data_IF_629668929764
#
_entry.id   IF_629668929764
#
_cell.length_a   1.000
_cell.length_b   1.000
_cell.length_c   1.000
_cell.angle_alpha   90.00
_cell.angle_beta   90.00
_cell.angle_gamma   90.00
#
_symmetry.space_group_name_H-M   'P 1'
#
loop_
_entity.id
_entity.type
_entity.pdbx_description
1 polymer ?
#
# COMPACT_ATOMS: atom_id res chain seq x y z
N UNK A 1 -1.91 40.18 -10.04
CA UNK A 1 -2.39 39.77 -11.39
C UNK A 1 -0.62 39.77 -11.98
N UNK A 2 -0.84 38.59 -12.68
CA UNK A 2 0.60 37.50 -12.91
C UNK A 2 1.35 38.55 -13.95
N UNK A 3 2.42 38.18 -13.71
CA UNK A 3 3.22 38.77 -15.35
C UNK A 3 4.56 37.73 -15.13
N UNK A 4 4.19 36.71 -14.97
CA UNK A 4 5.73 35.80 -15.01
C UNK A 4 5.32 34.31 -15.03
N UNK A 5 4.03 33.79 -15.48
CA UNK A 5 3.71 32.99 -15.67
C UNK A 5 4.07 32.14 -16.91
N UNK A 6 4.54 33.29 -18.49
CA UNK A 6 4.60 32.93 -19.22
C UNK A 6 6.54 32.49 -19.20
N UNK A 7 7.07 33.04 -18.48
CA UNK A 7 8.20 32.65 -18.17
C UNK A 7 8.78 31.52 -17.31
N UNK A 8 7.85 31.20 -16.45
CA UNK A 8 7.91 29.83 -15.87
C UNK A 8 7.39 28.67 -16.70
N UNK A 9 6.53 28.58 -17.39
CA UNK A 9 6.27 27.42 -18.87
C UNK A 9 7.26 27.70 -19.59
N UNK A 10 8.10 28.43 -20.58
CA UNK A 10 8.87 28.22 -21.04
C UNK A 10 9.90 27.19 -20.58
N UNK A 11 10.56 27.64 -19.21
CA UNK A 11 11.35 27.00 -17.96
C UNK A 11 10.83 25.61 -18.15
N UNK A 12 9.84 25.23 -18.10
CA UNK A 12 9.32 24.22 -17.52
C UNK A 12 9.29 22.96 -19.11
N UNK A 13 8.97 23.90 -19.90
CA UNK A 13 8.94 22.93 -21.10
C UNK A 13 10.31 22.73 -21.53
N UNK A 14 11.14 24.06 -21.75
CA UNK A 14 12.63 23.25 -22.20
C UNK A 14 13.39 22.47 -21.24
N UNK A 15 12.54 21.43 -20.50
CA UNK A 15 13.48 20.09 -19.19
C UNK A 15 12.51 19.24 -20.08
N UNK A 16 11.57 19.22 -21.05
CA UNK A 16 10.98 18.36 -21.58
C UNK A 16 12.10 17.37 -22.39
N UNK A 17 12.86 16.21 -22.32
CA UNK A 17 13.37 15.66 -23.06
C UNK A 17 12.46 14.76 -24.22
N UNK A 18 13.39 15.60 -25.47
CA UNK A 18 12.79 15.43 -26.88
C UNK A 18 12.01 13.83 -26.93
N UNK A 19 10.85 13.59 -27.40
CA UNK A 19 9.80 12.48 -27.68
C UNK A 19 10.97 11.74 -28.70
N UNK A 20 11.34 10.31 -28.28
CA UNK A 20 12.26 9.56 -29.14
C UNK A 20 11.84 9.40 -30.53
N UNK A 21 12.39 9.42 -31.83
CA UNK A 21 12.08 9.91 -32.92
C UNK A 21 11.37 8.48 -33.82
N UNK A 22 11.44 7.52 -33.08
CA UNK A 22 11.42 5.98 -33.37
C UNK A 22 9.86 5.97 -33.21
N UNK A 23 9.32 5.12 -34.46
CA UNK A 23 8.04 4.35 -34.38
C UNK A 23 7.96 3.67 -33.76
N UNK A 24 7.58 4.36 -32.36
CA UNK A 24 7.21 3.48 -30.84
C UNK A 24 5.62 2.63 -31.34
N UNK A 25 5.06 3.10 -32.03
CA UNK A 25 3.81 2.66 -32.18
C UNK A 25 3.54 1.64 -33.32
N UNK A 26 4.76 1.71 -34.27
CA UNK A 26 4.45 0.30 -35.22
C UNK A 26 5.48 -0.92 -34.24
N UNK A 27 6.26 -0.91 -33.32
CA UNK A 27 6.66 -1.79 -32.44
C UNK A 27 6.05 -2.11 -31.33
N UNK A 28 5.52 -1.67 -30.97
CA UNK A 28 4.09 -2.53 -30.27
C UNK A 28 2.69 -2.78 -30.72
N UNK A 29 2.47 -2.52 -31.84
CA UNK A 29 1.69 -3.04 -32.82
C UNK A 29 2.35 -4.36 -33.09
N UNK A 30 3.35 -4.78 -33.27
CA UNK A 30 4.19 -6.10 -33.89
C UNK A 30 4.58 -7.02 -32.57
N UNK A 31 4.76 -6.53 -31.22
CA UNK A 31 4.68 -7.15 -30.27
C UNK A 31 3.39 -7.95 -30.12
N UNK A 32 2.08 -6.87 -30.01
CA UNK A 32 1.06 -7.42 -29.95
C UNK A 32 -0.11 -8.64 -30.84
N UNK A 33 0.99 -8.69 -31.78
CA UNK A 33 0.41 -9.81 -32.77
C UNK A 33 1.05 -11.45 -32.68
N UNK A 34 2.30 -11.30 -31.97
CA UNK A 34 2.89 -12.26 -31.57
C UNK A 34 2.28 -12.96 -30.52
N UNK A 35 1.24 -12.07 -29.46
CA UNK A 35 0.33 -12.88 -28.29
C UNK A 35 -0.94 -13.33 -28.69
N UNK A 36 -1.59 -13.13 -29.88
CA UNK A 36 -2.74 -13.60 -30.69
C UNK A 36 -2.70 -15.35 -30.90
N UNK A 37 -1.24 -15.97 -31.45
CA UNK A 37 -0.91 -17.41 -31.95
C UNK A 37 -1.17 -17.75 -30.80
N UNK A 38 -0.77 -17.39 -29.66
CA UNK A 38 -0.46 -18.67 -28.79
C UNK A 38 -2.00 -19.14 -28.13
N UNK A 39 -2.71 -18.89 -28.26
CA UNK A 39 -4.33 -18.88 -27.68
C UNK A 39 -5.44 -20.14 -28.72
N UNK A 40 -4.64 -20.67 -29.54
CA UNK A 40 -5.56 -21.27 -29.95
C UNK A 40 -5.00 -23.57 -30.04
N UNK A 41 -4.46 -23.09 -29.32
CA UNK A 41 -3.90 -24.79 -29.31
C UNK A 41 -3.58 -25.32 -27.59
N UNK A 42 -5.26 -25.65 -27.34
CA UNK A 42 -4.89 -26.71 -25.91
C UNK A 42 -6.53 -27.11 -25.59
N UNK A 43 -6.50 -27.96 -27.11
CA UNK A 43 -7.93 -29.27 -27.13
C UNK A 43 -7.28 -30.41 -27.51
N UNK A 44 -7.53 -31.18 -26.96
CA UNK A 44 -7.25 -32.89 -27.72
C UNK A 44 -5.68 -33.35 -26.98
N UNK A 45 -6.07 -34.70 -26.50
CA UNK A 45 -4.83 -35.15 -25.80
C UNK A 45 -3.92 -36.59 -26.98
N UNK A 46 -2.86 -37.24 -26.53
CA UNK A 46 -2.80 -38.44 -27.16
C UNK A 46 -1.39 -38.92 -26.68
N UNK A 47 -0.81 -39.79 -25.67
CA UNK A 47 0.05 -40.49 -24.95
C UNK A 47 0.88 -40.81 -26.41
N UNK A 48 2.35 -40.85 -25.74
CA UNK A 48 3.09 -41.51 -26.61
C UNK A 48 4.84 -40.91 -25.67
N UNK A 49 5.87 -41.60 -25.57
CA UNK A 49 6.31 -42.75 -25.23
C UNK A 49 7.77 -42.78 -24.80
N UNK A 50 8.14 -43.21 -23.73
CA UNK A 50 9.86 -43.39 -23.12
C UNK A 50 10.50 -43.78 -24.28
N UNK A 51 11.78 -43.11 -23.93
CA UNK A 51 12.87 -43.15 -24.40
C UNK A 51 14.04 -42.16 -23.76
N UNK A 52 14.83 -43.11 -23.01
CA UNK A 52 15.88 -42.60 -22.01
C UNK A 52 17.32 -43.27 -22.77
N UNK A 53 18.01 -42.41 -23.02
CA UNK A 53 19.61 -42.85 -23.67
C UNK A 53 20.42 -42.03 -22.64
N UNK A 54 21.45 -42.88 -21.57
CA UNK A 54 22.38 -42.34 -21.46
C UNK A 54 23.22 -42.50 -22.29
N UNK A 55 24.66 -41.72 -22.11
CA UNK A 55 25.59 -41.66 -22.62
C UNK A 55 26.68 -41.07 -22.79
N UNK A 56 27.57 -41.08 -21.80
CA UNK A 56 29.45 -40.42 -22.09
C UNK A 56 29.90 -39.06 -21.95
N UNK A 57 30.17 -39.32 -20.84
CA UNK A 57 31.18 -38.08 -20.20
C UNK A 57 32.43 -37.44 -21.30
N UNK A 58 32.44 -36.02 -21.07
CA UNK A 58 33.39 -35.51 -21.28
C UNK A 58 33.58 -34.32 -20.12
N UNK A 59 34.32 -34.05 -19.24
CA UNK A 59 34.73 -33.56 -18.32
C UNK A 59 36.16 -32.82 -19.12
N UNK A 60 35.53 -31.84 -19.32
CA UNK A 60 36.26 -30.19 -19.90
C UNK A 60 36.07 -29.66 -18.54
N UNK A 61 37.47 -29.42 -18.05
CA UNK A 61 37.50 -28.39 -16.97
C UNK A 61 37.41 -27.22 -17.15
N UNK A 62 36.48 -26.47 -17.85
CA UNK A 62 36.14 -25.14 -17.88
C UNK A 62 35.52 -24.58 -17.02
N UNK A 63 36.27 -23.80 -16.10
CA UNK A 63 35.42 -22.74 -15.19
C UNK A 63 34.83 -21.66 -15.76
N UNK A 64 33.18 -22.65 -15.34
CA UNK A 64 32.30 -21.19 -15.90
C UNK A 64 32.52 -19.26 -14.88
N UNK A 65 33.45 -18.76 -15.65
CA UNK A 65 33.01 -17.52 -15.05
C UNK A 65 31.57 -17.06 -14.65
N UNK A 66 31.16 -17.29 -13.59
CA UNK A 66 29.94 -16.39 -13.31
C UNK A 66 29.53 -15.58 -13.49
N UNK A 67 29.82 -14.76 -14.74
CA UNK A 67 29.23 -13.45 -15.01
C UNK A 67 27.80 -13.72 -14.39
N UNK A 68 27.53 -13.02 -13.19
CA UNK A 68 26.31 -13.25 -12.74
C UNK A 68 25.29 -11.67 -13.53
N UNK A 69 24.11 -11.99 -13.82
CA UNK A 69 23.37 -11.10 -14.55
C UNK A 69 23.37 -10.37 -13.37
N UNK A 70 24.06 -8.84 -13.23
CA UNK A 70 23.59 -8.11 -12.26
C UNK A 70 22.49 -6.95 -12.66
N UNK A 71 21.09 -7.78 -12.07
CA UNK A 71 20.30 -7.10 -12.59
C UNK A 71 20.20 -6.05 -12.37
N UNK A 72 19.41 -5.15 -12.81
CA UNK A 72 19.08 -3.53 -12.59
C UNK A 72 18.39 -3.68 -11.44
N UNK A 73 18.85 -3.41 -10.52
CA UNK A 73 17.94 -3.18 -9.02
C UNK A 73 18.13 -1.50 -9.84
N UNK A 74 17.19 -0.98 -10.63
CA UNK A 74 16.63 0.18 -10.52
C UNK A 74 15.96 0.47 -9.23
N UNK A 75 16.21 1.14 -8.35
CA UNK A 75 15.95 1.67 -7.28
C UNK A 75 15.02 2.09 -6.70
N UNK A 76 14.22 0.73 -6.70
CA UNK A 76 12.41 1.03 -5.73
C UNK A 76 12.63 1.72 -4.58
N UNK A 77 13.70 2.29 -4.17
CA UNK A 77 14.18 2.64 -3.07
C UNK A 77 14.20 4.49 -2.71
N UNK A 78 14.14 4.72 -4.44
CA UNK A 78 14.55 6.37 -4.73
C UNK A 78 13.37 7.00 -4.95
N UNK A 79 12.14 6.16 -4.67
CA UNK A 79 10.64 7.52 -4.54
C UNK A 79 9.78 7.10 -3.29
N UNK A 80 10.74 6.10 -2.03
CA UNK A 80 9.67 6.39 -0.60
C UNK A 80 10.13 7.58 -0.33
N UNK A 81 8.99 8.08 -0.09
CA UNK A 81 8.63 9.74 1.15
C UNK A 81 9.36 9.36 1.95
N UNK A 82 10.40 10.65 2.06
CA UNK A 82 10.95 10.94 3.36
C UNK A 82 10.00 11.18 4.44
N UNK A 83 10.15 9.78 5.22
CA UNK A 83 10.05 9.72 6.89
C UNK A 83 10.36 11.33 7.60
N UNK A 84 9.67 12.03 7.82
CA UNK A 84 10.01 13.00 8.58
C UNK A 84 11.38 12.48 9.62
N UNK A 85 12.36 12.85 9.88
CA UNK A 85 13.31 12.59 11.03
C UNK A 85 12.93 13.05 12.60
N UNK A 86 11.88 14.11 12.42
CA UNK A 86 11.29 14.36 13.77
C UNK A 86 10.27 13.88 14.18
N UNK A 87 9.75 12.69 13.33
CA UNK A 87 9.01 11.87 13.60
C UNK A 87 9.02 10.76 14.13
N UNK A 88 10.63 10.05 14.33
CA UNK A 88 11.01 9.15 14.58
C UNK A 88 11.37 9.78 16.02
N UNK A 89 11.97 11.09 16.34
CA UNK A 89 13.09 11.30 17.27
C UNK A 89 11.85 11.59 18.44
N UNK A 90 10.67 12.21 18.05
CA UNK A 90 9.76 12.22 19.39
C UNK A 90 8.67 11.49 19.43
N UNK A 91 8.49 10.59 18.73
CA UNK A 91 6.97 9.56 18.91
C UNK A 91 7.55 8.56 19.60
N UNK A 92 8.73 7.45 19.78
CA UNK A 92 9.12 6.55 19.79
C UNK A 92 8.87 5.72 21.03
N UNK A 93 8.47 6.40 21.99
CA UNK A 93 7.96 6.17 23.25
C UNK A 93 6.48 6.20 24.08
N UNK A 94 6.21 7.15 23.01
CA UNK A 94 4.52 7.77 23.97
C UNK A 94 3.72 6.58 22.82
N UNK A 95 2.67 6.62 24.24
CA UNK A 95 1.32 5.87 23.60
C UNK A 95 0.70 6.29 22.35
N UNK A 96 0.66 5.82 21.39
CA UNK A 96 -0.30 5.93 20.34
C UNK A 96 -1.64 5.55 19.96
N UNK A 97 -2.28 5.96 20.33
CA UNK A 97 -3.74 5.79 19.85
C UNK A 97 -4.24 5.45 18.93
N UNK A 98 -4.45 4.23 18.32
CA UNK A 98 -4.99 3.34 16.64
C UNK A 98 -6.03 3.84 16.94
N UNK A 99 -6.78 4.10 15.31
CA UNK A 99 -8.28 3.19 15.35
C UNK A 99 -8.09 1.67 14.25
N UNK A 100 -8.77 0.81 14.27
CA UNK A 100 -8.94 0.12 13.50
C UNK A 100 -10.35 0.25 13.25
N UNK A 101 -10.81 0.38 12.42
CA UNK A 101 -12.22 0.68 11.87
C UNK A 101 -12.54 -0.93 10.98
N UNK A 102 -14.00 -1.10 11.63
CA UNK A 102 -14.19 -2.01 10.78
C UNK A 102 -15.59 -2.08 9.89
N UNK A 103 -15.10 -3.63 8.53
CA UNK A 103 -16.16 -3.06 7.48
C UNK A 103 -17.90 -3.14 8.15
N UNK A 104 -18.93 -2.51 7.29
CA UNK A 104 -20.25 -2.79 7.63
C UNK A 104 -20.60 -4.03 7.74
N UNK A 105 -20.36 -4.79 6.89
CA UNK A 105 -20.96 -6.14 6.80
C UNK A 105 -20.11 -7.12 8.25
N UNK A 106 -19.30 -6.78 8.92
CA UNK A 106 -18.63 -7.61 10.04
C UNK A 106 -19.78 -8.12 10.90
N UNK A 107 -19.55 -9.66 11.22
CA UNK A 107 -20.40 -10.74 11.79
C UNK A 107 -20.05 -10.23 13.28
N UNK A 108 -20.90 -10.75 13.92
CA UNK A 108 -20.72 -10.79 15.36
C UNK A 108 -19.74 -11.63 15.94
N UNK A 109 -19.49 -12.55 15.54
CA UNK A 109 -18.30 -13.74 15.64
C UNK A 109 -17.17 -12.66 15.40
N UNK A 110 -16.94 -12.42 14.27
CA UNK A 110 -15.67 -12.01 13.64
C UNK A 110 -15.25 -10.63 14.71
N UNK A 111 -15.94 -9.76 14.88
CA UNK A 111 -15.97 -8.81 15.77
C UNK A 111 -15.44 -9.13 17.08
N UNK A 112 -16.04 -10.41 17.64
CA UNK A 112 -15.30 -10.87 19.01
C UNK A 112 -13.73 -11.52 18.96
N UNK A 113 -14.39 -11.94 17.83
CA UNK A 113 -12.65 -13.20 17.48
C UNK A 113 -11.17 -11.66 16.98
N UNK A 114 -11.99 -10.92 16.37
CA UNK A 114 -11.20 -9.79 16.13
C UNK A 114 -10.36 -8.83 17.59
N UNK A 115 -11.35 -8.70 18.26
CA UNK A 115 -11.41 -8.02 20.00
C UNK A 115 -10.68 -9.04 20.47
N UNK A 116 -11.04 -9.95 20.86
CA UNK A 116 -9.64 -11.14 21.30
C UNK A 116 -8.42 -11.01 21.03
N UNK A 117 -7.73 -11.28 19.22
CA UNK A 117 -6.50 -11.16 19.06
C UNK A 117 -6.15 -9.84 19.38
N UNK A 118 -6.79 -8.87 19.32
CA UNK A 118 -6.12 -7.40 19.27
C UNK A 118 -5.90 -7.68 21.15
N UNK A 119 -6.66 -7.78 22.15
CA UNK A 119 -6.04 -7.78 23.15
C UNK A 119 -4.66 -8.88 23.74
N UNK A 120 -4.93 -10.12 22.93
CA UNK A 120 -4.03 -10.91 23.20
C UNK A 120 -2.76 -10.50 22.80
N UNK A 121 -2.13 -9.20 21.32
CA UNK A 121 -1.43 -9.18 20.79
C UNK A 121 -0.65 -8.32 22.06
N UNK A 122 0.70 -8.66 22.16
CA UNK A 122 1.98 -7.96 22.84
C UNK A 122 1.73 -6.53 22.80
N UNK A 123 1.74 -6.12 21.48
CA UNK A 123 1.99 -5.22 21.25
C UNK A 123 1.09 -3.65 21.72
N UNK A 124 0.03 -4.52 21.95
CA UNK A 124 -1.51 -4.24 22.33
C UNK A 124 -1.36 -3.61 24.32
N UNK A 125 -1.77 -2.34 24.39
CA UNK A 125 -1.69 -2.26 25.95
C UNK A 125 -3.29 -2.19 26.42
N UNK A 126 -4.15 -1.70 25.37
CA UNK A 126 -6.04 -1.30 25.71
C UNK A 126 -6.36 -1.72 24.53
N UNK A 127 -7.73 -2.23 24.58
CA UNK A 127 -8.65 -2.05 22.95
C UNK A 127 -9.65 -1.37 24.19
N UNK A 128 -10.33 -0.67 23.13
CA UNK A 128 -11.83 0.09 23.31
C UNK A 128 -12.62 -0.01 22.36
N UNK A 129 -14.08 -1.11 22.29
CA UNK A 129 -14.84 -0.40 21.19
C UNK A 129 -15.48 0.46 21.17
N UNK A 130 -15.77 1.23 20.02
CA UNK A 130 -16.24 2.25 19.92
C UNK A 130 -17.49 1.90 18.57
N UNK A 131 -18.75 1.90 18.97
CA UNK A 131 -19.70 1.84 18.13
C UNK A 131 -20.01 3.25 17.33
N UNK A 132 -21.03 2.71 16.48
CA UNK A 132 -21.65 4.27 15.62
C UNK A 132 -22.05 5.06 16.23
N UNK A 133 -22.57 5.36 17.45
CA UNK A 133 -23.16 6.52 18.23
C UNK A 133 -21.93 6.86 19.08
N UNK A 134 -21.34 6.64 19.42
CA UNK A 134 -20.23 6.73 20.11
C UNK A 134 -19.34 7.47 19.31
N UNK A 135 -18.94 6.87 17.58
CA UNK A 135 -18.27 7.85 16.88
C UNK A 135 -18.95 9.15 16.62
N UNK A 136 -20.11 8.95 16.09
CA UNK A 136 -20.84 9.86 15.69
C UNK A 136 -21.10 10.80 16.91
N UNK A 137 -20.96 11.09 18.14
CA UNK A 137 -20.77 11.55 19.14
C UNK A 137 -19.59 12.58 19.14
N UNK A 138 -18.74 11.66 19.08
CA UNK A 138 -17.05 12.49 18.55
C UNK A 138 -16.76 13.21 17.77
N UNK A 139 -17.62 12.54 16.38
CA UNK A 139 -17.09 13.36 15.11
C UNK A 139 -18.31 14.62 15.38
N UNK A 140 -19.10 14.73 16.42
CA UNK A 140 -20.06 16.23 16.52
C UNK A 140 -19.23 16.95 17.12
N UNK A 141 -18.25 16.49 18.47
CA UNK A 141 -17.45 17.42 18.85
C UNK A 141 -16.92 17.64 17.88
N UNK A 142 -15.81 17.24 17.21
CA UNK A 142 -14.67 17.52 16.34
C UNK A 142 -15.38 18.05 15.08
N UNK A 143 -16.09 18.40 14.77
CA UNK A 143 -17.09 19.30 13.76
C UNK A 143 -18.04 19.98 14.06
N UNK A 144 -18.43 20.86 15.74
CA UNK A 144 -19.30 21.35 16.24
C UNK A 144 -19.32 23.11 15.14
N UNK A 145 -17.93 23.45 14.84
CA UNK A 145 -17.51 24.55 14.26
C UNK A 145 -18.23 24.66 12.45
N UNK A 146 -18.33 23.27 12.40
CA UNK A 146 -19.34 23.07 10.43
C UNK A 146 -20.36 21.90 10.78
N UNK A 147 -21.71 22.72 11.29
CA UNK A 147 -23.07 22.11 11.42
C UNK A 147 -23.90 21.60 10.20
N UNK A 148 -23.08 22.07 8.79
CA UNK A 148 -23.58 21.57 7.66
C UNK A 148 -23.19 20.47 7.78
N UNK A 149 -21.61 19.73 7.99
CA UNK A 149 -21.07 18.97 7.97
C UNK A 149 -21.44 17.79 9.29
N UNK A 150 -22.17 18.16 9.74
CA UNK A 150 -22.42 17.30 11.09
C UNK A 150 -23.66 17.06 10.40
N UNK A 151 -24.80 17.29 10.11
CA UNK A 151 -26.08 17.41 9.42
C UNK A 151 -26.12 16.38 8.47
N UNK A 152 -25.25 16.35 7.84
CA UNK A 152 -24.86 15.97 6.44
C UNK A 152 -24.68 14.45 6.78
N UNK A 153 -24.38 13.86 8.25
CA UNK A 153 -23.56 12.66 8.40
C UNK A 153 -24.90 12.09 9.68
N UNK A 154 -25.16 10.76 9.04
CA UNK A 154 -25.51 9.93 10.33
C UNK A 154 -24.87 9.17 10.86
N UNK A 155 -25.53 8.89 11.86
CA UNK A 155 -24.83 7.94 12.76
C UNK A 155 -24.41 6.46 12.09
N UNK A 156 -25.09 6.16 11.81
CA UNK A 156 -24.69 5.13 10.66
C UNK A 156 -23.98 4.48 9.86
N UNK A 157 -23.46 5.97 9.33
CA UNK A 157 -22.60 6.32 9.01
C UNK A 157 -21.04 6.46 9.22
N UNK A 158 -21.07 6.14 10.60
CA UNK A 158 -19.66 6.20 10.63
C UNK A 158 -19.17 4.77 11.51
N UNK A 159 -18.09 4.52 10.78
CA UNK A 159 -17.67 3.40 10.95
C UNK A 159 -17.42 2.75 12.47
N UNK A 160 -17.46 2.01 12.83
CA UNK A 160 -17.44 1.04 14.30
C UNK A 160 -15.90 1.10 14.04
N UNK A 161 -15.04 0.90 14.78
CA UNK A 161 -13.54 1.06 15.58
C UNK A 161 -13.11 0.48 16.70
N UNK A 162 -12.17 -0.20 16.79
CA UNK A 162 -11.30 -1.01 18.07
C UNK A 162 -10.19 0.62 18.34
N UNK A 163 -10.46 0.93 19.26
CA UNK A 163 -9.37 1.90 19.78
C UNK A 163 -8.31 1.30 20.69
N UNK A 164 -7.03 0.92 19.44
CA UNK A 164 -6.65 0.74 20.69
C UNK A 164 -5.29 1.48 21.01
N UNK A 165 -4.60 1.17 22.23
CA UNK A 165 -3.34 1.93 22.72
C UNK A 165 -1.79 1.18 22.72
N UNK A 166 -1.11 1.12 21.31
CA UNK A 166 0.16 0.31 21.65
C UNK A 166 1.06 0.67 22.67
N UNK A 167 1.40 -0.36 22.72
CA UNK A 167 3.09 -0.14 24.13
C UNK A 167 4.00 0.39 23.39
N UNK A 168 4.60 0.84 22.26
CA UNK A 168 5.03 1.62 21.67
C UNK A 168 5.03 2.30 20.26
N UNK A 169 4.77 3.26 20.06
CA UNK A 169 4.53 3.96 18.68
C UNK A 169 5.41 3.01 17.41
N UNK A 170 6.31 3.06 17.78
CA UNK A 170 7.42 2.35 16.78
C UNK A 170 6.91 0.79 16.04
N UNK A 171 5.59 0.14 16.96
CA UNK A 171 5.16 -1.13 16.64
C UNK A 171 3.68 -0.72 15.58
N UNK A 172 3.38 0.45 14.85
CA UNK A 172 2.33 0.49 14.40
C UNK A 172 2.44 -0.40 13.22
N UNK A 173 3.20 0.38 12.27
CA UNK A 173 3.79 -0.45 11.40
C UNK A 173 3.48 -2.97 11.28
N UNK A 174 3.98 -2.99 12.39
CA UNK A 174 3.93 -4.44 13.10
C UNK A 174 1.98 -4.50 12.97
N UNK A 175 1.75 -4.22 13.74
CA UNK A 175 0.62 -3.81 14.06
C UNK A 175 -0.74 -3.88 12.22
N UNK A 176 0.13 -3.28 11.71
CA UNK A 176 -0.75 -3.03 10.17
C UNK A 176 -0.43 -4.10 9.32
N UNK A 177 0.85 -4.33 9.81
CA UNK A 177 0.90 -5.45 8.65
C UNK A 177 -0.05 -7.43 9.23
N UNK A 178 0.31 -7.05 10.81
CA UNK A 178 -0.57 -8.45 11.10
C UNK A 178 -1.96 -8.35 11.17
N UNK A 179 -2.63 -7.47 11.40
CA UNK A 179 -3.99 -7.21 11.23
C UNK A 179 -4.70 -6.35 9.74
N UNK A 180 -4.16 -5.68 8.90
CA UNK A 180 -4.83 -5.45 7.57
C UNK A 180 -5.19 -6.42 6.73
N UNK A 181 -5.13 -7.41 6.66
CA UNK A 181 -5.59 -8.15 6.04
C UNK A 181 -6.69 -9.35 7.22
N UNK A 182 -6.93 -9.54 8.46
CA UNK A 182 -7.80 -10.14 8.62
C UNK A 182 -9.22 -9.57 8.46
N UNK A 183 -10.19 -10.33 8.09
CA UNK A 183 -11.80 -10.79 8.52
C UNK A 183 -12.37 -9.53 8.97
N UNK A 184 -13.00 -8.78 8.54
CA UNK A 184 -13.67 -7.18 8.90
C UNK A 184 -12.79 -5.97 9.43
N UNK A 185 -11.57 -6.37 9.40
CA UNK A 185 -10.68 -4.80 9.43
C UNK A 185 -11.46 -4.20 7.70
N UNK A 186 -11.42 -2.91 8.50
CA UNK A 186 -11.20 -2.26 6.73
C UNK A 186 -10.45 -1.17 6.55
N UNK A 187 -9.88 -0.78 7.49
CA UNK A 187 -8.90 0.31 7.83
C UNK A 187 -8.22 0.53 9.23
N UNK A 188 -6.75 0.11 9.10
CA UNK A 188 -6.06 0.86 10.40
C UNK A 188 -5.78 2.10 10.45
N UNK A 189 -5.48 2.99 10.61
CA UNK A 189 -5.49 4.34 11.08
C UNK A 189 -4.94 5.13 12.54
N UNK A 190 -3.80 5.57 12.47
CA UNK A 190 -3.24 6.40 13.48
C UNK A 190 -1.58 5.76 13.28
N UNK A 191 -1.25 5.97 14.31
CA UNK A 191 0.45 5.93 14.46
C UNK A 191 1.42 7.17 14.76
N UNK A 192 2.80 7.24 14.81
CA UNK A 192 3.55 8.84 15.18
C UNK A 192 3.37 9.68 13.97
N UNK A 193 2.76 9.14 12.87
CA UNK A 193 3.07 10.58 11.78
C UNK A 193 1.87 9.94 10.85
N UNK A 194 1.11 11.35 10.79
CA UNK A 194 0.40 11.06 9.50
C UNK A 194 1.25 11.62 8.57
N UNK A 195 0.88 10.56 7.64
CA UNK A 195 1.63 10.56 5.96
C UNK A 195 1.51 12.32 5.75
N UNK A 196 2.74 12.85 5.24
CA UNK A 196 2.18 14.37 5.15
C UNK A 196 1.40 14.60 4.42
N UNK A 197 0.07 14.53 4.07
CA UNK A 197 -0.51 15.52 2.92
C UNK A 197 -0.07 16.25 2.17
N UNK A 198 0.10 16.28 1.08
CA UNK A 198 1.03 16.52 0.03
C UNK A 198 1.16 18.00 0.31
N UNK A 199 2.82 18.70 0.18
CA UNK A 199 3.11 20.16 0.56
C UNK A 199 2.04 20.33 -0.74
N UNK A 200 1.95 21.34 -0.20
CA UNK A 200 0.72 22.81 -0.97
C UNK A 200 0.29 23.50 0.06
N UNK A 201 0.45 24.15 0.70
CA UNK A 201 0.38 25.56 1.59
C UNK A 201 1.34 26.90 0.77
N UNK A 202 0.63 26.93 0.26
CA UNK A 202 -0.06 28.55 -0.83
C UNK A 202 0.22 29.91 0.06
N UNK A 203 1.61 30.26 0.01
CA UNK A 203 2.01 31.40 0.82
C UNK A 203 1.22 32.92 -0.35
#
# INVERSE_FOLDING_TARGET
MDQNLHVLFERALDVEPAPPTRDVAREAMVAGNALRRRRGLLGGGAAAGVVAIAAALIALNVAPSSTEPVSPVVAAGALMPSTDPTCDRRWGYEAVDVGVFLRQEITDQQRLDLREALRSDPLVRSVTFQGHDEAYARFKEMYKDNPDLVNAVRPEQMPESFQVRLARAADFSRLVTNFHDTGGVDQILGGPCPARSGAGEGE
#
